data_IF_674913697576
#
_entry.id   IF_674913697576
#
_cell.length_a   1.000
_cell.length_b   1.000
_cell.length_c   1.000
_cell.angle_alpha   90.00
_cell.angle_beta   90.00
_cell.angle_gamma   90.00
#
_symmetry.space_group_name_H-M   'P 1'
#
loop_
_entity.id
_entity.type
_entity.pdbx_description
1 polymer ?
#
# COMPACT_ATOMS: atom_id res chain seq x y z
N UNK A 1 33.59 14.44 -8.10
CA UNK A 1 32.16 14.54 -8.80
C UNK A 1 30.87 14.31 -7.97
N UNK A 2 30.25 15.03 -7.14
CA UNK A 2 29.49 14.33 -6.24
C UNK A 2 28.06 14.90 -6.50
N UNK A 3 27.89 13.54 -7.24
CA UNK A 3 26.45 13.39 -8.04
C UNK A 3 25.46 13.64 -6.57
N UNK A 4 24.36 14.39 -7.30
CA UNK A 4 23.03 14.28 -6.45
C UNK A 4 22.38 13.77 -6.85
N UNK A 5 21.45 13.19 -6.22
CA UNK A 5 19.98 12.51 -6.59
C UNK A 5 18.52 13.68 -6.02
N UNK A 6 17.74 13.70 -7.19
CA UNK A 6 16.45 13.86 -6.48
C UNK A 6 15.15 12.71 -7.26
N UNK A 7 14.77 12.25 -6.22
CA UNK A 7 13.61 11.67 -6.84
C UNK A 7 12.55 11.35 -6.03
N UNK A 8 11.43 10.91 -6.72
CA UNK A 8 10.19 10.57 -6.52
C UNK A 8 9.48 9.17 -6.34
N UNK A 9 9.44 8.18 -5.20
CA UNK A 9 9.13 7.12 -5.06
C UNK A 9 7.84 6.57 -4.70
N UNK A 10 6.90 5.78 -5.12
CA UNK A 10 5.58 5.81 -4.57
C UNK A 10 5.89 4.17 -4.50
N UNK A 11 5.62 3.65 -3.45
CA UNK A 11 5.48 2.68 -2.51
C UNK A 11 3.78 1.84 -2.02
N UNK A 12 3.59 1.06 -3.18
CA UNK A 12 2.24 0.74 -2.57
C UNK A 12 2.03 -1.00 -1.70
N UNK A 13 1.29 -0.73 -0.88
CA UNK A 13 1.78 -2.12 0.09
C UNK A 13 0.14 -3.04 -0.78
N UNK A 14 0.49 -4.45 -0.83
CA UNK A 14 -0.77 -5.32 -1.14
C UNK A 14 -1.19 -5.71 -0.03
N UNK A 15 -2.33 -5.06 0.39
CA UNK A 15 -3.52 -4.80 1.18
C UNK A 15 -4.55 -5.70 1.86
N UNK A 16 -4.97 -6.51 -0.43
CA UNK A 16 -5.74 -7.66 -0.33
C UNK A 16 -5.67 -9.06 -0.73
N UNK A 17 -4.44 -9.58 -0.53
CA UNK A 17 -4.18 -10.70 -1.08
C UNK A 17 -4.63 -11.85 0.05
N UNK A 18 -4.00 -11.59 1.58
CA UNK A 18 -3.87 -12.54 2.12
C UNK A 18 -5.19 -12.31 3.37
N UNK A 19 -6.50 -11.40 2.89
CA UNK A 19 -7.37 -11.84 3.99
C UNK A 19 -8.25 -13.47 3.96
N UNK A 20 -8.52 -13.72 2.16
CA UNK A 20 -9.10 -14.77 2.38
C UNK A 20 -8.26 -16.60 3.63
N UNK A 21 -7.00 -16.51 3.71
CA UNK A 21 -6.06 -17.43 3.81
C UNK A 21 -6.26 -17.62 5.02
N UNK A 22 -5.89 -15.67 5.84
CA UNK A 22 -6.22 -15.51 7.44
C UNK A 22 -7.51 -15.95 8.36
N UNK A 23 -8.50 -15.92 7.14
CA UNK A 23 -9.87 -16.36 7.46
C UNK A 23 -10.12 -17.64 7.66
N UNK A 24 -9.53 -18.66 6.57
CA UNK A 24 -9.43 -19.70 6.43
C UNK A 24 -8.62 -20.98 7.93
N UNK A 25 -7.48 -19.74 8.44
CA UNK A 25 -7.14 -20.66 9.19
C UNK A 25 -7.51 -19.85 10.63
N UNK A 26 -8.77 -19.44 10.76
CA UNK A 26 -9.21 -18.71 12.02
C UNK A 26 -10.50 -19.28 12.00
N UNK A 27 -11.34 -19.34 10.93
CA UNK A 27 -12.83 -19.96 10.84
C UNK A 27 -13.25 -20.51 9.75
N UNK A 28 -12.01 -21.30 9.00
CA UNK A 28 -12.38 -22.47 8.54
C UNK A 28 -12.71 -21.77 6.77
N UNK A 29 -13.13 -23.27 6.12
CA UNK A 29 -13.12 -22.87 4.55
C UNK A 29 -14.40 -22.06 4.59
N UNK A 30 -15.66 -22.59 4.88
CA UNK A 30 -17.33 -21.50 5.23
C UNK A 30 -16.63 -19.85 4.88
N UNK A 31 -16.01 -19.57 6.49
CA UNK A 31 -15.76 -18.37 6.41
C UNK A 31 -15.06 -17.90 5.74
N UNK A 32 -13.66 -17.98 4.55
CA UNK A 32 -12.90 -18.39 3.85
C UNK A 32 -13.74 -17.89 2.56
N UNK A 33 -15.02 -18.67 2.36
CA UNK A 33 -15.30 -18.67 0.95
C UNK A 33 -16.77 -17.02 0.95
N UNK A 34 -17.24 -17.33 2.04
CA UNK A 34 -18.03 -15.75 2.45
C UNK A 34 -17.22 -14.40 2.31
N UNK A 35 -15.81 -14.22 3.15
CA UNK A 35 -14.82 -13.21 3.05
C UNK A 35 -14.36 -13.50 1.07
N UNK A 36 -14.19 -13.91 0.70
CA UNK A 36 -14.05 -14.06 -0.70
C UNK A 36 -14.82 -13.63 -1.92
N UNK A 37 -16.03 -13.61 -1.22
CA UNK A 37 -17.17 -13.31 -2.22
C UNK A 37 -17.59 -11.81 -1.65
N UNK A 38 -17.31 -11.44 -0.87
CA UNK A 38 -17.40 -10.09 -0.30
C UNK A 38 -16.86 -9.60 -0.89
N UNK A 39 -15.07 -9.77 -0.46
CA UNK A 39 -13.66 -9.34 -1.42
C UNK A 39 -14.31 -8.40 -3.08
N UNK A 40 -14.44 -9.34 -3.33
CA UNK A 40 -14.78 -9.50 -5.35
C UNK A 40 -15.46 -8.22 -5.15
N UNK A 41 -16.43 -8.20 -4.35
CA UNK A 41 -17.65 -7.05 -4.74
C UNK A 41 -17.11 -5.14 -4.32
N UNK A 42 -15.84 -5.18 -3.38
CA UNK A 42 -15.17 -4.08 -2.30
C UNK A 42 -13.52 -4.29 -3.63
N UNK A 43 -13.20 -5.43 -4.16
CA UNK A 43 -11.90 -5.64 -4.49
C UNK A 43 -11.54 -3.66 -5.41
N UNK A 44 -12.55 -3.01 -6.40
CA UNK A 44 -12.05 -1.99 -7.00
C UNK A 44 -11.57 -0.75 -5.74
N UNK A 45 -12.22 -0.79 -4.82
CA UNK A 45 -12.18 0.42 -4.09
C UNK A 45 -11.51 0.06 -3.16
N UNK A 46 -10.94 -1.02 -2.50
CA UNK A 46 -9.74 -1.52 -1.55
C UNK A 46 -8.02 -1.50 -2.25
N UNK A 47 -8.20 -2.12 -3.46
CA UNK A 47 -7.32 -2.06 -4.10
C UNK A 47 -6.17 -0.59 -4.15
N UNK A 48 -6.63 0.29 -4.54
CA UNK A 48 -6.22 1.50 -4.55
C UNK A 48 -5.74 2.15 -3.01
N UNK A 49 -5.65 1.41 -2.12
CA UNK A 49 -5.44 1.99 -0.43
C UNK A 49 -4.19 1.70 0.17
N UNK A 50 -3.54 2.94 0.29
CA UNK A 50 -1.88 2.69 0.77
C UNK A 50 -0.42 2.76 0.30
N UNK A 51 -0.82 3.76 -1.24
CA UNK A 51 0.56 4.31 -1.39
C UNK A 51 1.05 5.39 -0.58
N UNK A 52 1.99 5.37 -0.68
CA UNK A 52 3.04 6.27 0.35
C UNK A 52 4.06 6.45 -0.79
N UNK A 53 4.21 8.31 -0.75
CA UNK A 53 4.97 8.67 -1.71
C UNK A 53 6.09 9.15 -0.35
N UNK A 54 7.83 8.83 -1.27
CA UNK A 54 8.60 9.53 -0.74
C UNK A 54 9.55 10.11 -1.68
N UNK A 55 10.37 11.60 -1.53
CA UNK A 55 11.20 11.73 -2.14
C UNK A 55 12.46 12.19 -1.22
N UNK A 56 13.65 11.20 -2.03
CA UNK A 56 14.97 11.55 -2.16
C UNK A 56 15.86 12.45 -2.34
N UNK A 57 16.48 13.04 -1.75
CA UNK A 57 17.26 14.31 -2.01
C UNK A 57 18.57 14.45 -1.53
N UNK A 58 19.78 15.16 -2.39
CA UNK A 58 20.87 15.37 -1.70
C UNK A 58 22.04 14.38 -2.46
N UNK A 59 23.41 14.28 -1.55
CA UNK A 59 24.40 13.62 -2.54
C UNK A 59 24.52 11.87 -2.33
N UNK A 60 24.69 11.31 -3.04
CA UNK A 60 24.74 9.86 -3.10
C UNK A 60 25.34 8.84 -1.45
N UNK A 61 26.24 9.77 -1.31
CA UNK A 61 27.08 9.32 0.14
C UNK A 61 26.00 9.69 1.20
N UNK A 62 24.91 10.88 1.00
CA UNK A 62 24.13 10.94 2.18
C UNK A 62 22.76 11.51 2.09
N UNK A 63 22.13 10.79 1.24
CA UNK A 63 20.43 10.88 0.59
C UNK A 63 19.67 11.44 2.45
N UNK A 64 18.76 12.37 2.10
CA UNK A 64 18.21 12.77 3.20
C UNK A 64 16.82 12.06 2.51
N UNK A 65 16.07 11.69 2.77
CA UNK A 65 14.61 11.07 2.82
C UNK A 65 13.25 12.02 3.53
N UNK A 66 12.33 12.68 2.48
CA UNK A 66 11.55 12.35 3.29
C UNK A 66 9.71 12.03 2.99
N UNK A 67 8.99 12.26 3.63
CA UNK A 67 8.08 11.64 3.52
C UNK A 67 7.14 12.62 3.05
N UNK A 68 6.48 12.28 1.58
CA UNK A 68 5.73 13.29 1.13
C UNK A 68 4.51 13.54 0.99
N UNK A 69 3.56 11.90 0.84
CA UNK A 69 2.67 11.91 1.37
C UNK A 69 1.97 10.72 1.76
N UNK A 70 0.94 10.66 2.82
CA UNK A 70 0.54 9.18 2.92
C UNK A 70 -1.04 9.17 2.23
N UNK A 71 -0.96 8.28 1.69
CA UNK A 71 -2.21 7.74 0.76
C UNK A 71 -3.16 7.44 1.32
N UNK A 72 -4.05 8.03 2.61
CA UNK A 72 -5.33 7.48 3.09
C UNK A 72 -6.29 8.23 2.74
N UNK A 73 -7.12 7.83 1.83
CA UNK A 73 -8.03 7.62 1.42
C UNK A 73 -9.25 8.21 2.32
N UNK A 74 -8.92 9.74 2.88
CA UNK A 74 -10.23 10.09 3.51
C UNK A 74 -11.01 11.18 2.50
N UNK A 75 -12.28 10.79 1.69
CA UNK A 75 -13.03 11.89 0.84
C UNK A 75 -12.95 13.04 1.61
N UNK A 76 -12.87 13.76 0.49
CA UNK A 76 -13.40 15.23 0.91
C UNK A 76 -13.05 16.70 0.07
N UNK A 77 -13.59 16.74 -0.65
CA UNK A 77 -13.39 18.22 -1.86
C UNK A 77 -13.02 18.11 -3.41
#
# INVERSE_FOLDING_TARGET
>A
MDETLDTHMVATLPVGTNLPWIAALVGGLPAAAGVYLTSKIFEDEVDRVSSFSYRITGPWSEPEVQVDKVFSDKTGE
#
